data_IF_820836373154
#
_entry.id   IF_820836373154
#
_cell.length_a   1.000
_cell.length_b   1.000
_cell.length_c   1.000
_cell.angle_alpha   90.00
_cell.angle_beta   90.00
_cell.angle_gamma   90.00
#
_symmetry.space_group_name_H-M   'P 1'
#
loop_
_entity.id
_entity.type
_entity.pdbx_description
1 polymer ?
#
# COMPACT_ATOMS: atom_id res chain seq x y z
N UNK A 1 8.39 20.93 17.19
CA UNK A 1 9.12 19.95 17.76
C UNK A 1 10.60 19.45 17.71
N UNK A 2 11.26 19.11 18.24
CA UNK A 2 12.85 18.48 17.55
C UNK A 2 12.83 16.95 17.90
N UNK A 3 13.05 16.60 16.69
CA UNK A 3 13.39 14.56 16.96
C UNK A 3 13.64 14.33 18.38
N UNK A 4 14.92 14.99 18.78
CA UNK A 4 15.34 14.52 20.50
C UNK A 4 14.14 14.35 21.29
N UNK A 5 13.76 15.22 21.35
CA UNK A 5 12.05 15.43 22.63
C UNK A 5 11.20 15.01 22.40
N UNK A 6 10.98 13.99 20.95
CA UNK A 6 10.17 12.85 20.40
C UNK A 6 10.85 11.56 21.32
N UNK A 7 11.78 11.53 20.52
CA UNK A 7 12.68 10.51 21.03
C UNK A 7 12.96 10.01 22.40
N UNK A 8 13.04 11.25 23.50
CA UNK A 8 13.28 11.51 24.95
C UNK A 8 11.78 10.38 25.22
N UNK A 9 10.81 11.83 25.01
CA UNK A 9 9.63 10.80 25.51
C UNK A 9 9.19 9.60 24.73
N UNK A 10 9.52 8.93 23.68
CA UNK A 10 9.13 7.86 23.33
C UNK A 10 9.82 6.35 24.27
N UNK A 11 11.00 6.99 24.37
CA UNK A 11 12.00 6.06 25.42
C UNK A 11 11.64 5.92 26.67
N UNK A 12 11.11 7.03 27.10
CA UNK A 12 9.98 7.15 28.62
C UNK A 12 8.88 6.09 28.41
N UNK A 13 8.09 6.56 27.59
CA UNK A 13 6.65 5.77 27.73
C UNK A 13 7.38 4.25 27.13
N UNK A 14 7.53 3.84 26.15
CA UNK A 14 7.85 2.51 26.00
C UNK A 14 9.10 1.71 27.08
N UNK A 15 9.99 2.48 28.10
CA UNK A 15 10.55 1.85 29.46
C UNK A 15 9.38 1.76 30.30
N UNK A 16 8.33 2.48 30.02
CA UNK A 16 7.62 1.86 31.80
C UNK A 16 6.63 1.00 30.81
N UNK A 17 6.03 1.30 29.74
CA UNK A 17 5.40 -0.03 29.06
C UNK A 17 6.16 -1.59 29.15
N UNK A 18 6.80 -1.49 29.23
CA UNK A 18 7.92 -2.88 29.62
C UNK A 18 8.31 -3.14 30.84
N UNK A 19 7.85 -1.98 31.69
CA UNK A 19 8.09 -1.88 33.32
C UNK A 19 7.18 -3.53 34.05
N UNK A 20 7.54 -4.26 34.49
CA UNK A 20 6.85 -5.37 35.39
C UNK A 20 5.69 -4.37 36.30
N UNK A 21 6.18 -3.64 36.86
CA UNK A 21 5.66 -2.95 37.81
C UNK A 21 4.34 -2.05 37.42
N UNK A 22 4.69 -1.39 36.30
CA UNK A 22 3.86 -0.45 35.78
C UNK A 22 2.68 -0.76 34.81
N UNK A 23 3.43 -1.20 33.20
CA UNK A 23 2.67 -1.83 32.33
C UNK A 23 2.30 -0.74 31.40
N UNK A 24 1.42 -1.09 30.39
CA UNK A 24 0.58 -0.64 29.14
C UNK A 24 -0.24 1.09 30.05
N UNK A 25 -1.04 0.89 30.84
CA UNK A 25 -1.79 1.16 31.52
C UNK A 25 -1.09 2.69 31.73
N UNK A 26 -0.56 2.62 32.93
CA UNK A 26 0.60 4.05 33.38
C UNK A 26 1.23 4.15 32.21
N UNK A 27 1.84 3.70 30.93
CA UNK A 27 2.30 4.49 29.80
C UNK A 27 0.90 5.16 29.30
N UNK A 28 -0.37 4.81 28.79
CA UNK A 28 -0.97 5.50 28.02
C UNK A 28 -1.21 6.44 28.94
N UNK A 29 -1.43 6.77 30.46
CA UNK A 29 -1.65 7.24 31.19
C UNK A 29 -0.94 8.90 30.62
N UNK A 30 0.47 8.44 31.47
CA UNK A 30 1.22 9.09 30.90
C UNK A 30 1.38 9.93 29.39
N UNK A 31 1.01 8.99 28.57
CA UNK A 31 1.20 9.52 26.76
C UNK A 31 0.02 10.90 27.01
N UNK A 32 -1.76 10.16 27.33
CA UNK A 32 -2.74 11.10 27.73
C UNK A 32 -2.48 12.31 28.03
N UNK A 33 -2.14 12.39 29.51
CA UNK A 33 -2.19 13.44 30.76
C UNK A 33 -0.84 14.18 30.60
N UNK A 34 0.34 13.89 30.17
CA UNK A 34 1.61 14.30 30.13
C UNK A 34 2.08 15.29 29.21
N UNK A 35 2.07 14.35 28.19
CA UNK A 35 2.75 14.30 27.79
C UNK A 35 2.34 14.69 26.00
N UNK A 36 0.76 14.55 26.37
CA UNK A 36 0.26 15.06 24.80
C UNK A 36 0.45 16.59 24.63
N UNK A 37 0.47 17.48 25.36
CA UNK A 37 0.94 18.85 24.92
C UNK A 37 1.96 19.22 24.14
N UNK A 38 2.81 18.59 24.75
CA UNK A 38 4.53 18.34 24.44
C UNK A 38 4.98 18.11 23.10
N UNK A 39 4.15 16.80 22.82
CA UNK A 39 4.14 16.37 21.88
C UNK A 39 3.63 16.81 20.29
N UNK A 40 2.62 17.67 20.78
CA UNK A 40 1.65 18.47 19.41
C UNK A 40 0.87 17.30 19.35
N UNK A 41 -0.73 17.66 17.98
CA UNK A 41 -0.95 16.87 17.65
C UNK A 41 -0.57 15.33 16.78
N UNK A 42 0.39 15.82 16.01
CA UNK A 42 0.90 15.07 15.26
C UNK A 42 2.03 13.83 15.75
N UNK A 43 2.70 14.69 16.61
CA UNK A 43 3.38 13.67 17.70
C UNK A 43 3.19 12.35 18.68
N UNK A 44 1.75 13.03 19.27
CA UNK A 44 1.01 12.50 20.25
C UNK A 44 0.75 10.97 18.98
N UNK A 45 -0.54 11.78 17.93
CA UNK A 45 -1.07 10.26 17.39
C UNK A 45 -0.39 9.18 16.70
N UNK A 46 1.32 10.03 16.60
CA UNK A 46 2.29 8.67 16.28
C UNK A 46 2.43 8.03 17.18
N UNK A 47 2.53 8.54 18.48
CA UNK A 47 3.54 7.76 19.66
C UNK A 47 2.48 6.94 19.86
N UNK A 48 1.28 7.52 20.11
CA UNK A 48 -0.13 6.24 20.43
C UNK A 48 -0.27 5.34 19.23
N UNK A 49 -0.48 5.66 18.08
CA UNK A 49 -0.10 4.65 17.48
C UNK A 49 0.88 3.77 17.37
N UNK A 50 2.21 3.91 17.86
CA UNK A 50 3.16 2.74 18.05
C UNK A 50 3.28 1.91 19.58
N UNK A 51 2.68 2.67 20.45
CA UNK A 51 2.21 2.33 21.69
C UNK A 51 1.12 1.05 21.97
N UNK A 52 -0.12 1.50 20.71
CA UNK A 52 -1.40 0.45 20.42
C UNK A 52 -0.69 -0.76 19.51
N UNK A 53 0.10 -0.54 18.75
CA UNK A 53 0.54 -1.63 18.29
C UNK A 53 1.61 -2.13 18.40
N UNK A 54 2.58 -2.37 19.18
CA UNK A 54 3.51 -2.81 20.74
C UNK A 54 2.50 -3.46 21.68
N UNK A 55 1.65 -2.90 22.42
CA UNK A 55 0.64 -3.67 23.32
C UNK A 55 -0.26 -4.50 22.36
N UNK A 56 -0.13 -4.40 21.23
CA UNK A 56 -1.25 -5.67 20.42
C UNK A 56 -0.22 -7.02 20.06
N UNK A 57 0.67 -6.27 19.61
CA UNK A 57 1.62 -7.23 18.06
C UNK A 57 2.83 -7.52 18.76
N UNK A 58 3.37 -6.73 19.97
CA UNK A 58 4.98 -7.10 20.75
C UNK A 58 5.01 -8.61 21.71
N UNK A 59 4.35 -8.93 21.43
CA UNK A 59 4.26 -10.57 22.04
C UNK A 59 4.25 -11.60 21.03
N UNK A 60 3.72 -11.39 19.72
CA UNK A 60 2.95 -11.97 18.89
C UNK A 60 4.05 -12.33 17.33
N UNK A 61 4.85 -10.96 17.69
CA UNK A 61 5.59 -10.66 16.51
C UNK A 61 7.15 -10.52 16.99
N UNK A 62 7.07 -10.65 18.52
CA UNK A 62 8.52 -10.29 19.58
C UNK A 62 9.13 -9.01 19.32
N UNK A 63 8.29 -8.08 18.84
CA UNK A 63 8.93 -6.90 19.07
C UNK A 63 9.99 -6.23 19.90
N UNK A 64 10.89 -5.76 18.86
CA UNK A 64 11.67 -4.93 19.68
C UNK A 64 12.10 -3.46 19.02
N UNK A 65 11.97 -2.54 20.73
CA UNK A 65 11.94 -1.11 19.81
C UNK A 65 13.38 -0.94 19.09
N UNK A 66 12.81 -0.14 17.95
CA UNK A 66 14.10 0.41 17.45
C UNK A 66 14.42 1.42 17.75
N UNK A 67 16.01 1.60 18.09
CA UNK A 67 16.89 2.92 18.38
C UNK A 67 16.85 3.34 17.79
N UNK A 68 17.55 4.69 17.92
CA UNK A 68 17.53 5.68 17.17
C UNK A 68 18.70 5.77 16.08
N UNK A 69 18.90 5.05 15.12
CA UNK A 69 19.58 4.44 14.24
C UNK A 69 19.68 4.91 13.07
N UNK A 70 18.85 5.97 12.59
CA UNK A 70 18.37 6.06 11.34
C UNK A 70 17.87 5.71 10.35
N UNK A 71 17.78 4.57 11.10
CA UNK A 71 16.44 3.44 10.00
C UNK A 71 14.85 4.12 10.32
N UNK A 72 14.31 4.36 9.10
CA UNK A 72 13.28 4.77 9.31
C UNK A 72 12.15 3.50 9.99
N UNK A 73 12.15 2.93 10.48
CA UNK A 73 11.50 1.72 11.56
C UNK A 73 11.14 2.16 12.92
N UNK A 74 10.11 1.88 13.32
CA UNK A 74 9.84 1.68 14.89
C UNK A 74 10.39 0.61 15.56
N UNK A 75 9.78 -0.59 15.20
CA UNK A 75 10.48 -1.86 15.51
C UNK A 75 10.88 -2.62 14.45
N UNK A 76 11.60 -3.77 15.36
CA UNK A 76 12.30 -4.90 14.65
C UNK A 76 11.66 -5.95 15.02
N UNK A 77 11.09 -7.31 14.63
CA UNK A 77 11.24 -8.30 15.37
C UNK A 77 10.72 -9.55 13.72
N UNK A 78 9.46 -10.23 13.90
CA UNK A 78 9.14 -11.31 12.96
C UNK A 78 7.60 -11.21 12.60
N UNK A 79 7.58 -11.40 11.23
CA UNK A 79 6.16 -11.55 10.81
C UNK A 79 6.31 -12.85 10.26
N UNK A 80 5.32 -13.93 10.55
CA UNK A 80 5.57 -15.36 10.67
C UNK A 80 6.62 -16.02 10.85
N UNK A 81 7.30 -16.58 9.66
CA UNK A 81 8.84 -16.79 10.23
C UNK A 81 10.08 -16.06 9.65
N UNK A 82 9.82 -14.38 9.23
CA UNK A 82 10.18 -13.42 8.70
C UNK A 82 11.04 -12.73 9.66
N UNK A 83 12.32 -12.40 9.40
CA UNK A 83 12.57 -11.61 10.16
C UNK A 83 12.02 -9.77 9.38
N UNK A 84 11.45 -9.11 10.22
CA UNK A 84 10.52 -8.26 9.69
C UNK A 84 10.89 -6.36 10.55
N UNK A 85 11.19 -5.27 9.97
CA UNK A 85 11.45 -4.33 10.66
C UNK A 85 9.43 -3.31 10.27
N UNK A 86 9.35 -3.10 11.06
CA UNK A 86 8.13 -2.44 11.27
C UNK A 86 8.06 -0.73 11.43
N UNK A 87 7.31 0.50 10.71
CA UNK A 87 7.07 1.57 10.55
C UNK A 87 5.75 1.62 10.85
N UNK A 88 5.21 2.00 11.95
CA UNK A 88 3.84 2.27 12.43
C UNK A 88 3.78 4.09 11.67
N UNK A 89 2.60 4.43 10.76
CA UNK A 89 2.17 5.51 10.35
C UNK A 89 0.48 5.51 10.93
N UNK A 90 0.49 6.83 10.84
CA UNK A 90 -1.50 7.43 10.91
C UNK A 90 -2.02 7.60 9.46
N UNK A 91 -0.95 8.44 9.06
CA UNK A 91 -0.95 8.81 7.42
C UNK A 91 0.37 8.02 6.55
N UNK A 92 -0.40 7.28 5.46
CA UNK A 92 0.47 6.82 4.38
C UNK A 92 1.01 8.24 3.47
N UNK A 93 0.91 9.40 3.26
CA UNK A 93 0.89 10.59 2.17
C UNK A 93 2.38 10.98 2.81
N UNK A 94 3.00 10.61 3.96
CA UNK A 94 4.53 11.10 4.32
C UNK A 94 5.23 9.84 4.53
N UNK A 95 4.65 8.65 3.61
CA UNK A 95 5.45 7.45 3.30
C UNK A 95 6.13 7.58 2.18
N UNK A 96 7.07 7.88 1.35
CA UNK A 96 7.29 7.48 0.19
C UNK A 96 8.48 6.50 0.08
N UNK A 97 8.41 6.10 -0.90
CA UNK A 97 9.32 4.18 -1.42
C UNK A 97 10.42 5.07 -1.47
N UNK A 98 10.93 5.95 -2.37
CA UNK A 98 12.45 6.59 -2.46
C UNK A 98 12.92 7.19 -1.58
N UNK A 99 12.14 7.38 0.00
CA UNK A 99 13.04 7.72 0.72
C UNK A 99 13.21 6.08 1.74
N UNK A 100 12.72 5.05 1.79
CA UNK A 100 12.50 4.05 2.46
C UNK A 100 13.47 2.72 1.74
N UNK A 101 13.86 2.98 0.19
CA UNK A 101 14.41 2.15 -0.21
C UNK A 101 16.23 1.94 -0.37
N UNK A 102 16.60 3.28 0.05
CA UNK A 102 18.35 2.82 0.44
C UNK A 102 18.50 2.12 2.06
N UNK A 103 17.28 1.76 2.49
CA UNK A 103 17.26 0.78 3.74
C UNK A 103 16.36 -0.32 3.93
N UNK A 104 16.13 -0.86 2.47
CA UNK A 104 15.29 -1.97 2.41
C UNK A 104 16.63 -3.21 1.81
N UNK A 105 17.27 -2.84 0.97
CA UNK A 105 18.59 -3.41 0.52
C UNK A 105 18.38 -4.65 -0.08
N UNK A 106 19.43 -5.67 0.40
CA UNK A 106 19.03 -6.82 0.15
C UNK A 106 18.92 -7.81 1.31
N UNK A 107 18.03 -6.54 2.64
CA UNK A 107 18.01 -7.16 4.26
C UNK A 107 16.73 -8.21 3.94
N UNK A 108 16.47 -7.40 5.97
CA UNK A 108 15.53 -7.69 6.01
C UNK A 108 14.21 -7.12 5.86
N UNK A 109 12.75 -7.73 5.64
CA UNK A 109 11.50 -7.18 5.08
C UNK A 109 10.88 -6.22 5.77
N UNK A 110 10.77 -4.79 5.02
CA UNK A 110 10.62 -3.94 5.74
C UNK A 110 8.74 -3.45 5.56
N UNK A 111 7.87 -3.53 6.39
CA UNK A 111 6.54 -3.27 6.69
C UNK A 111 5.92 -1.66 7.23
N UNK A 112 4.81 -1.35 6.34
CA UNK A 112 4.48 -0.18 7.32
C UNK A 112 2.55 -0.60 7.62
N UNK A 113 3.05 -0.63 9.04
CA UNK A 113 1.66 -0.67 9.56
C UNK A 113 0.62 1.25 9.51
N UNK A 114 -0.43 0.83 9.22
CA UNK A 114 -1.00 2.44 8.88
C UNK A 114 -2.29 2.25 10.02
N UNK A 115 -2.54 2.69 10.83
CA UNK A 115 -3.19 2.90 11.89
C UNK A 115 -4.44 4.37 11.39
N UNK A 116 -5.42 3.79 11.87
CA UNK A 116 -6.85 4.40 12.04
C UNK A 116 -6.63 5.82 13.05
N UNK A 117 -6.87 7.32 13.28
CA UNK A 117 -6.25 8.12 13.82
C UNK A 117 -7.26 8.06 14.42
N UNK A 118 -8.35 7.60 14.92
CA UNK A 118 -9.88 7.58 15.63
C UNK A 118 -10.03 6.62 16.52
N UNK A 119 -9.89 4.69 16.18
CA UNK A 119 -9.92 4.34 17.02
C UNK A 119 -8.67 3.11 17.25
N UNK A 120 -8.18 3.86 16.79
CA UNK A 120 -6.44 3.39 17.33
C UNK A 120 -6.28 1.85 16.51
N UNK A 121 -6.67 1.31 15.37
CA UNK A 121 -7.05 0.20 14.91
C UNK A 121 -5.83 -0.13 13.44
N UNK A 122 -5.29 -1.09 13.43
CA UNK A 122 -4.37 -1.32 12.01
C UNK A 122 -5.34 -1.32 10.94
N UNK A 123 -5.50 -0.22 9.86
CA UNK A 123 -6.45 -0.21 8.85
C UNK A 123 -5.91 -1.48 7.95
N UNK A 124 -4.14 -1.39 7.74
CA UNK A 124 -3.56 -1.96 6.80
C UNK A 124 -1.96 -2.39 6.91
N UNK A 125 -1.43 -3.06 6.27
CA UNK A 125 0.11 -3.32 6.69
C UNK A 125 0.83 -3.63 5.01
N UNK A 126 1.69 -2.55 5.08
CA UNK A 126 2.21 -2.19 3.50
C UNK A 126 3.19 -2.79 3.59
N UNK A 127 3.96 -4.39 2.23
CA UNK A 127 5.19 -4.52 1.97
C UNK A 127 5.69 -3.73 1.10
N UNK A 128 6.88 -3.18 1.41
CA UNK A 128 7.91 -2.31 0.62
C UNK A 128 8.57 -2.77 0.14
N UNK A 129 8.86 -4.12 0.10
CA UNK A 129 10.50 -5.14 -0.19
C UNK A 129 9.86 -5.32 -1.59
N UNK A 130 10.12 -4.41 -2.61
CA UNK A 130 10.04 -5.05 -4.20
C UNK A 130 10.96 -5.89 -4.49
N UNK A 131 10.70 -6.52 -5.56
CA UNK A 131 11.73 -7.05 -5.92
C UNK A 131 12.56 -5.93 -6.82
N UNK A 132 14.32 -6.66 -7.39
CA UNK A 132 14.86 -5.83 -8.39
C UNK A 132 14.35 -6.50 -9.90
N UNK A 133 14.51 -4.99 -10.96
CA UNK A 133 14.21 -6.28 -12.21
C UNK A 133 15.73 -6.60 -12.75
N UNK A 134 15.30 -7.57 -12.97
CA UNK A 134 16.46 -8.39 -14.07
C UNK A 134 17.57 -7.62 -15.25
N UNK A 135 16.99 -6.74 -15.85
CA UNK A 135 16.95 -6.02 -17.20
C UNK A 135 18.25 -4.72 -16.52
N UNK A 136 17.15 -3.97 -15.24
CA UNK A 136 18.30 -2.38 -15.12
C UNK A 136 18.76 -2.28 -13.75
N UNK A 137 18.15 -3.66 -12.86
CA UNK A 137 18.73 -3.83 -11.34
C UNK A 137 17.59 -3.32 -11.19
N UNK A 138 16.54 -1.79 -10.92
CA UNK A 138 16.04 -1.12 -10.20
C UNK A 138 14.50 -2.10 -10.00
N UNK A 139 13.77 -1.59 -9.14
CA UNK A 139 12.36 -2.01 -8.41
C UNK A 139 11.46 -2.31 -9.55
N UNK A 140 10.74 -3.40 -8.50
CA UNK A 140 9.42 -3.64 -9.72
C UNK A 140 8.37 -3.91 -8.63
N UNK A 141 7.31 -2.90 -9.12
CA UNK A 141 6.48 -2.96 -8.08
C UNK A 141 5.18 -3.67 -8.51
N UNK A 142 4.38 -4.55 -7.86
CA UNK A 142 3.17 -5.02 -8.62
C UNK A 142 1.67 -4.32 -8.49
N UNK A 143 1.02 -4.45 -9.95
CA UNK A 143 -0.43 -4.00 -9.91
C UNK A 143 -0.85 -5.54 -10.38
N UNK A 144 -2.40 -5.25 -10.95
CA UNK A 144 -3.92 -5.75 -11.56
C UNK A 144 -3.92 -5.05 -12.34
N UNK A 145 -3.90 -6.08 -13.36
CA UNK A 145 -5.30 -5.33 -13.98
C UNK A 145 -6.17 -5.76 -14.62
N UNK A 146 -7.21 -4.64 -14.20
CA UNK A 146 -8.49 -5.47 -14.63
C UNK A 146 -9.27 -5.20 -15.88
N UNK A 147 -9.25 -6.24 -16.64
CA UNK A 147 -9.12 -6.57 -17.83
C UNK A 147 -10.82 -6.74 -18.46
N UNK A 148 -11.55 -6.18 -19.75
CA UNK A 148 -12.88 -6.10 -19.60
C UNK A 148 -13.22 -8.12 -20.07
N UNK A 149 -14.79 -8.03 -20.42
CA UNK A 149 -15.45 -9.41 -20.42
C UNK A 149 -14.42 -10.43 -21.33
N UNK A 150 -14.11 -11.20 -21.72
CA UNK A 150 -13.55 -12.36 -22.26
C UNK A 150 -15.03 -12.58 -23.23
N UNK A 151 -14.58 -12.68 -24.80
CA UNK A 151 -15.27 -12.78 -25.66
C UNK A 151 -14.33 -14.43 -26.25
N UNK A 152 -15.55 -15.49 -26.76
CA UNK A 152 -14.70 -16.33 -27.44
C UNK A 152 -14.57 -15.96 -29.19
N UNK A 153 -13.91 -16.87 -29.79
CA UNK A 153 -13.91 -16.99 -31.64
C UNK A 153 -15.39 -16.01 -32.34
N UNK A 154 -16.69 -17.04 -31.89
CA UNK A 154 -17.68 -16.24 -32.03
C UNK A 154 -18.56 -14.76 -31.87
N UNK A 155 -17.72 -14.08 -31.04
CA UNK A 155 -18.14 -12.99 -30.60
C UNK A 155 -18.87 -13.01 -28.88
N UNK A 156 -19.39 -14.62 -28.31
CA UNK A 156 -19.86 -15.00 -27.31
C UNK A 156 -19.29 -14.20 -26.11
N UNK A 157 -20.49 -13.27 -25.18
CA UNK A 157 -19.30 -13.43 -23.61
C UNK A 157 -18.76 -14.97 -22.72
N UNK A 158 -17.76 -14.89 -22.23
CA UNK A 158 -17.60 -16.08 -21.87
C UNK A 158 -17.72 -16.28 -20.10
N UNK A 159 -18.25 -14.85 -20.03
CA UNK A 159 -18.83 -14.80 -18.51
C UNK A 159 -17.59 -14.52 -17.09
N UNK A 160 -16.50 -14.43 -17.75
CA UNK A 160 -15.59 -14.31 -16.82
C UNK A 160 -14.27 -13.10 -17.33
N UNK A 161 -13.71 -12.75 -16.87
CA UNK A 161 -12.74 -11.44 -16.72
C UNK A 161 -11.13 -12.34 -17.03
N UNK A 162 -10.21 -11.47 -17.82
CA UNK A 162 -8.66 -11.62 -17.48
C UNK A 162 -8.43 -11.14 -16.33
N UNK A 163 -7.43 -11.32 -15.71
CA UNK A 163 -7.28 -10.66 -14.22
C UNK A 163 -5.68 -10.15 -13.74
N UNK A 164 -4.60 -10.06 -14.21
CA UNK A 164 -3.28 -10.39 -14.94
C UNK A 164 -2.48 -9.66 -13.77
N UNK A 165 -1.90 -10.04 -12.52
CA UNK A 165 -1.01 -9.23 -11.98
C UNK A 165 0.36 -9.22 -12.63
N UNK A 166 0.44 -8.17 -12.44
CA UNK A 166 2.26 -7.89 -12.76
C UNK A 166 2.93 -6.85 -12.11
N UNK A 167 4.38 -7.43 -12.42
CA UNK A 167 5.35 -5.94 -12.21
C UNK A 167 5.63 -4.97 -13.25
N UNK A 168 5.73 -3.98 -12.84
CA UNK A 168 6.24 -2.61 -13.58
C UNK A 168 7.91 -2.11 -12.73
N UNK A 169 8.63 -2.23 -13.59
CA UNK A 169 9.91 -1.59 -13.42
C UNK A 169 10.00 -0.10 -13.25
N UNK A 170 10.38 0.58 -12.12
CA UNK A 170 10.73 1.76 -12.27
C UNK A 170 11.55 2.32 -13.06
N UNK A 171 12.62 1.79 -13.57
CA UNK A 171 13.76 2.62 -14.33
C UNK A 171 13.15 2.22 -15.63
N UNK A 172 13.00 0.78 -16.27
CA UNK A 172 12.61 0.45 -17.64
C UNK A 172 11.11 -0.13 -18.35
N UNK A 173 10.32 0.83 -17.27
CA UNK A 173 9.22 0.13 -17.71
C UNK A 173 8.82 -1.19 -17.85
N UNK A 174 9.32 -1.66 -17.91
CA UNK A 174 9.33 -3.67 -18.76
C UNK A 174 7.89 -3.92 -17.43
N UNK A 175 7.21 -4.72 -18.09
CA UNK A 175 6.04 -5.37 -17.85
C UNK A 175 6.40 -7.20 -17.32
N UNK A 176 6.41 -7.36 -16.45
CA UNK A 176 6.22 -8.67 -16.32
C UNK A 176 5.08 -9.69 -15.82
N UNK A 177 4.23 -10.00 -16.41
CA UNK A 177 3.22 -11.26 -15.56
C UNK A 177 3.78 -12.30 -14.83
N UNK A 178 3.48 -12.12 -13.40
CA UNK A 178 3.48 -12.71 -12.38
C UNK A 178 2.40 -13.53 -12.25
N UNK A 179 1.01 -13.64 -12.30
CA UNK A 179 0.16 -14.47 -12.20
C UNK A 179 -1.27 -14.02 -12.99
N UNK A 180 -1.97 -14.93 -13.81
CA UNK A 180 -3.49 -14.17 -14.08
C UNK A 180 -4.18 -15.28 -13.15
N UNK A 181 -5.48 -14.31 -12.65
CA UNK A 181 -6.75 -14.94 -12.25
C UNK A 181 -7.89 -14.47 -13.49
N UNK A 182 -8.92 -15.88 -13.26
CA UNK A 182 -9.67 -15.27 -14.17
C UNK A 182 -11.24 -15.38 -12.85
N UNK A 183 -12.25 -14.45 -12.82
CA UNK A 183 -13.04 -14.42 -11.96
C UNK A 183 -14.09 -13.02 -12.58
N UNK A 184 -15.19 -13.02 -11.83
CA UNK A 184 -16.21 -12.26 -13.09
C UNK A 184 -15.90 -11.10 -11.89
N UNK A 185 -14.84 -10.54 -12.45
CA UNK A 185 -14.78 -8.82 -11.82
C UNK A 185 -14.30 -7.89 -13.31
N UNK A 186 -15.81 -7.36 -13.45
CA UNK A 186 -15.83 -5.91 -14.73
C UNK A 186 -14.52 -4.97 -14.57
N UNK A 187 -14.04 -4.74 -15.43
CA UNK A 187 -13.12 -3.80 -15.30
C UNK A 187 -13.44 -2.38 -15.51
N UNK A 188 -12.64 -1.24 -14.77
CA UNK A 188 -13.78 0.39 -14.23
C UNK A 188 -14.05 0.86 -15.34
N UNK A 189 -13.87 0.83 -16.53
CA UNK A 189 -15.04 0.87 -17.66
C UNK A 189 -16.15 0.36 -17.55
N UNK A 190 -16.22 -0.86 -17.65
CA UNK A 190 -17.78 -1.71 -17.74
C UNK A 190 -18.20 -1.58 -16.07
N UNK A 191 -17.71 -1.19 -15.44
CA UNK A 191 -18.56 -1.08 -14.10
C UNK A 191 -19.02 0.43 -13.71
N UNK A 192 -18.31 1.65 -14.41
CA UNK A 192 -18.57 2.95 -14.72
C UNK A 192 -19.78 2.89 -15.99
N UNK A 193 -19.81 1.84 -17.02
CA UNK A 193 -21.00 2.40 -17.84
C UNK A 193 -22.21 1.33 -17.39
N UNK A 194 -22.20 0.45 -16.43
CA UNK A 194 -23.32 -0.32 -15.80
C UNK A 194 -24.13 0.80 -14.46
N UNK A 195 -23.96 1.97 -14.83
CA UNK A 195 -24.20 2.40 -13.63
C UNK A 195 -26.05 2.91 -14.58
N UNK A 196 -26.85 2.99 -13.63
CA UNK A 196 -28.25 3.43 -14.26
C UNK A 196 -28.43 5.02 -14.72
N UNK A 197 -29.07 4.84 -15.44
CA UNK A 197 -29.85 6.28 -16.48
C UNK A 197 -30.28 6.96 -15.29
N UNK A 198 -29.54 8.17 -14.95
CA UNK A 198 -30.50 9.09 -13.61
C UNK A 198 -28.98 9.62 -13.05
N UNK A 199 -27.72 8.67 -12.67
CA UNK A 199 -26.55 9.02 -12.46
C UNK A 199 -25.90 10.49 -13.17
N UNK A 200 -25.11 11.47 -12.45
CA UNK A 200 -24.09 12.30 -12.74
C UNK A 200 -22.80 11.50 -13.07
N UNK A 201 -21.91 12.27 -14.01
CA UNK A 201 -20.88 11.61 -14.28
C UNK A 201 -19.94 11.79 -13.23
N UNK A 202 -20.27 12.75 -11.82
CA UNK A 202 -19.35 12.97 -10.95
C UNK A 202 -19.21 11.73 -9.59
N UNK A 203 -20.92 11.34 -9.99
CA UNK A 203 -21.57 10.72 -8.65
C UNK A 203 -20.77 9.23 -9.44
N UNK A 204 -20.74 8.97 -10.86
CA UNK A 204 -20.40 7.61 -11.33
C UNK A 204 -18.34 7.50 -11.52
N UNK A 205 -18.17 8.49 -11.29
CA UNK A 205 -16.43 8.68 -11.09
C UNK A 205 -16.20 8.37 -9.69
N UNK A 206 -16.90 8.62 -8.72
CA UNK A 206 -16.74 8.45 -7.34
C UNK A 206 -16.88 7.05 -6.87
N UNK A 207 -17.67 6.55 -7.92
CA UNK A 207 -18.27 5.35 -7.63
C UNK A 207 -17.31 4.07 -7.52
N UNK A 208 -17.02 4.34 -8.97
CA UNK A 208 -15.66 3.72 -9.62
C UNK A 208 -14.11 3.92 -9.29
N UNK A 209 -13.82 5.06 -8.63
CA UNK A 209 -12.90 5.41 -7.16
C UNK A 209 -13.32 4.62 -6.23
N UNK A 210 -14.28 4.12 -5.77
CA UNK A 210 -14.78 3.45 -4.73
C UNK A 210 -14.35 1.90 -4.79
N UNK A 211 -15.19 1.72 -6.10
CA UNK A 211 -14.86 0.02 -6.58
C UNK A 211 -13.27 -0.19 -6.68
N UNK A 212 -12.53 0.60 -7.67
CA UNK A 212 -11.16 0.42 -7.71
C UNK A 212 -10.14 -0.04 -6.50
N UNK A 213 -10.66 0.90 -5.53
CA UNK A 213 -10.13 0.58 -3.48
C UNK A 213 -10.54 -0.57 -3.42
N UNK A 214 -11.89 -1.00 -3.33
CA UNK A 214 -12.43 -2.26 -2.90
C UNK A 214 -11.86 -3.46 -3.78
N UNK A 215 -11.45 -3.39 -5.07
CA UNK A 215 -10.63 -4.58 -6.22
C UNK A 215 -9.47 -4.51 -5.50
N UNK A 216 -8.82 -3.53 -5.20
CA UNK A 216 -7.65 -3.08 -4.75
C UNK A 216 -7.47 -4.07 -3.20
N UNK A 217 -7.96 -4.00 -2.65
CA UNK A 217 -7.95 -4.67 -1.13
C UNK A 217 -8.27 -5.79 -1.22
N UNK A 218 -9.36 -6.43 -1.90
CA UNK A 218 -9.51 -8.17 -2.27
C UNK A 218 -8.19 -8.81 -3.17
N UNK A 219 -7.74 -8.11 -4.08
CA UNK A 219 -6.33 -9.05 -4.54
C UNK A 219 -5.54 -8.95 -3.93
N UNK A 220 -5.33 -7.74 -3.07
CA UNK A 220 -4.01 -7.70 -1.83
C UNK A 220 -3.96 -8.83 -0.64
N UNK A 221 -5.16 -8.96 -0.54
CA UNK A 221 -5.79 -10.11 0.96
C UNK A 221 -5.83 -11.29 0.23
N UNK A 222 -5.95 -11.87 -0.95
CA UNK A 222 -6.08 -12.84 -1.46
C UNK A 222 -5.04 -13.57 -2.00
N UNK A 223 -3.76 -12.48 -3.06
CA UNK A 223 -2.67 -12.92 -3.81
C UNK A 223 -1.26 -12.01 -3.17
N UNK A 224 -1.55 -10.96 -2.90
CA UNK A 224 -0.12 -10.58 -2.32
C UNK A 224 0.04 -9.35 -1.42
N UNK A 225 0.80 -9.01 -0.78
CA UNK A 225 1.00 -8.33 0.02
C UNK A 225 1.54 -6.81 -0.34
N UNK A 226 2.07 -7.16 -1.31
CA UNK A 226 2.83 -6.61 -2.02
C UNK A 226 2.59 -5.43 -3.21
N UNK A 227 0.93 -5.72 -3.47
CA UNK A 227 0.36 -5.26 -4.48
C UNK A 227 0.27 -3.49 -4.07
N UNK A 228 0.31 -2.70 -4.92
CA UNK A 228 0.75 -1.08 -5.06
C UNK A 228 -0.71 -0.10 -5.70
N UNK A 229 -1.83 -1.49 -6.66
CA UNK A 229 -2.51 -0.51 -6.94
C UNK A 229 -3.45 -1.73 -8.25
N UNK A 230 -4.15 -1.04 -8.81
CA UNK A 230 -5.03 -1.64 -10.16
C UNK A 230 -5.05 -0.35 -11.36
N UNK A 231 -4.51 -1.64 -12.57
CA UNK A 231 -4.73 -0.76 -13.61
C UNK A 231 -5.56 -1.33 -14.57
N UNK A 232 -6.44 -0.71 -15.73
CA UNK A 232 -7.36 -0.63 -16.78
C UNK A 232 -6.07 -0.99 -18.12
N UNK A 233 -6.72 -1.68 -18.85
CA UNK A 233 -5.98 -1.89 -20.08
C UNK A 233 -7.52 -1.07 -21.40
N UNK A 234 -6.62 -0.18 -21.82
CA UNK A 234 -7.21 0.60 -23.06
C UNK A 234 -6.76 1.25 -24.09
N UNK A 235 -7.62 1.28 -24.90
CA UNK A 235 -6.36 1.75 -26.47
C UNK A 235 -6.97 3.56 -26.95
N UNK A 236 -5.88 3.97 -26.98
CA UNK A 236 -6.10 5.65 -26.87
C UNK A 236 -5.92 5.94 -28.67
N UNK A 237 -6.79 6.40 -29.04
CA UNK A 237 -6.93 7.08 -30.64
C UNK A 237 -6.07 7.95 -30.28
N UNK A 238 -5.05 7.89 -31.18
CA UNK A 238 -3.74 9.29 -31.75
C UNK A 238 -4.10 10.01 -33.08
N UNK A 239 -4.79 9.57 -34.00
CA UNK A 239 -5.11 10.12 -35.07
C UNK A 239 -7.00 10.12 -35.34
N UNK A 240 -7.55 10.75 -35.76
CA UNK A 240 -9.03 9.83 -36.83
C UNK A 240 -9.16 8.66 -37.65
N UNK A 241 -7.66 8.71 -37.77
CA UNK A 241 -7.79 7.32 -39.04
C UNK A 241 -8.21 6.13 -37.98
N UNK A 242 -7.99 6.17 -36.91
CA UNK A 242 -7.78 4.88 -36.11
C UNK A 242 -6.35 4.46 -35.77
N UNK A 243 -5.65 5.28 -35.68
CA UNK A 243 -4.29 4.61 -35.36
C UNK A 243 -4.28 5.24 -33.87
N UNK A 244 -3.06 4.43 -33.48
CA UNK A 244 -3.47 4.86 -31.62
C UNK A 244 -2.93 3.33 -30.96
N UNK A 245 -2.31 3.23 -29.86
CA UNK A 245 -1.72 2.51 -28.93
C UNK A 245 -2.34 1.78 -28.24
N UNK A 246 -2.12 0.65 -27.35
CA UNK A 246 -2.77 0.09 -26.23
C UNK A 246 -1.53 0.58 -24.68
N UNK A 247 -3.15 1.05 -23.54
CA UNK A 247 -2.01 1.29 -22.69
C UNK A 247 -2.42 0.64 -21.42
N UNK A 248 -1.87 0.77 -20.16
CA UNK A 248 -2.60 0.04 -18.94
C UNK A 248 -2.13 1.21 -18.14
N UNK A 249 -3.72 1.91 -17.82
CA UNK A 249 -3.60 3.00 -17.05
C UNK A 249 -3.66 2.83 -15.54
N UNK A 250 -3.00 3.11 -14.89
CA UNK A 250 -3.31 3.38 -13.43
C UNK A 250 -4.13 3.67 -12.42
N UNK A 251 -5.46 3.04 -12.73
CA UNK A 251 -6.70 3.85 -12.08
C UNK A 251 -6.65 3.90 -10.38
N UNK A 252 -6.07 2.99 -9.77
CA UNK A 252 -5.56 3.36 -8.47
C UNK A 252 -4.06 3.06 -8.33
N UNK A 253 -3.45 3.75 -7.62
CA UNK A 253 -2.08 3.38 -6.87
C UNK A 253 -2.42 4.19 -5.26
N UNK A 254 -1.43 3.16 -4.75
CA UNK A 254 -1.29 3.60 -3.25
C UNK A 254 -0.62 4.91 -3.15
N UNK A 255 -0.54 5.61 -2.52
CA UNK A 255 0.16 7.19 -2.20
C UNK A 255 1.29 6.63 -1.70
N UNK A 256 2.13 5.70 -1.59
CA UNK A 256 3.44 5.33 -1.10
C UNK A 256 4.52 4.96 -2.33
N UNK A 257 3.80 4.81 -3.36
CA UNK A 257 4.56 4.69 -5.16
C UNK A 257 4.42 5.58 -5.95
N UNK A 258 3.03 6.29 -5.74
CA UNK A 258 2.77 7.51 -6.97
C UNK A 258 3.83 8.20 -7.76
N UNK A 259 4.45 8.50 -6.72
CA UNK A 259 5.39 9.58 -7.34
C UNK A 259 6.72 8.84 -7.89
N UNK A 260 6.54 7.70 -8.27
CA UNK A 260 7.90 7.06 -9.11
C UNK A 260 7.28 6.02 -10.02
N UNK A 261 5.82 5.97 -10.01
CA UNK A 261 5.58 5.18 -11.40
C UNK A 261 4.59 6.43 -12.39
N UNK A 262 4.51 6.04 -13.89
CA UNK A 262 4.06 6.67 -14.60
C UNK A 262 2.36 6.64 -14.51
N UNK A 263 1.46 7.25 -14.86
CA UNK A 263 -0.36 7.02 -14.67
C UNK A 263 -0.23 6.38 -15.53
N UNK A 264 0.37 6.05 -17.13
CA UNK A 264 -0.10 5.00 -17.72
C UNK A 264 1.27 4.26 -18.36
N UNK A 265 1.16 2.80 -19.04
CA UNK A 265 2.19 2.66 -19.62
C UNK A 265 1.76 2.28 -20.92
N UNK A 266 2.71 2.23 -22.25
CA UNK A 266 2.19 1.76 -23.27
C UNK A 266 2.42 0.06 -23.51
N UNK A 267 1.48 -0.65 -23.59
CA UNK A 267 1.40 -1.88 -23.86
C UNK A 267 0.98 -2.97 -25.03
N UNK A 268 1.48 -3.97 -25.26
CA UNK A 268 1.18 -4.95 -26.18
C UNK A 268 -0.68 -4.91 -26.81
N UNK A 269 -1.39 -5.07 -27.41
CA UNK A 269 -2.92 -5.82 -27.50
C UNK A 269 -3.14 -7.00 -26.35
N UNK A 270 -2.26 -8.02 -26.30
CA UNK A 270 -2.15 -9.33 -26.01
C UNK A 270 -1.49 -8.49 -24.49
N UNK A 271 -2.45 -8.41 -23.42
CA UNK A 271 -1.85 -8.45 -22.06
C UNK A 271 -2.34 -9.62 -21.79
#
# INVERSE_FOLDING_TARGET
MSAHNYNEIRRIIFSTANNPNKGFLLAHEWLDSTYKSKLGYKGYSGLKAELNFYQRYGQDFKLTVAGDMGEHADFSGMYGSLATRFDVTTNIDYKKFSEYEPFMGNGISYKIALYDKTNFEVIDVLDLAFPNCQWCGEHEIPFVALLGENYNRHGMPLMHNDQPTFSVCIGCQSLRELKRNIDFIPSPSEYFERHAMGETEEQRLKSTQQYNIEQYKYFRREFTDNLMGIASHSYHMTDRKGDGYWSLNFTFQNRAVSDVLPFEIECGHDI
#
